data_IF_693547516584
#
_entry.id   IF_693547516584
#
_cell.length_a   1.000
_cell.length_b   1.000
_cell.length_c   1.000
_cell.angle_alpha   90.00
_cell.angle_beta   90.00
_cell.angle_gamma   90.00
#
_symmetry.space_group_name_H-M   'P 1'
#
loop_
_entity.id
_entity.type
_entity.pdbx_description
1 polymer ?
#
# COMPACT_ATOMS: atom_id res chain seq x y z
N UNK A 1 -11.30 5.17 7.50
CA UNK A 1 -9.46 4.91 6.91
C UNK A 1 -9.12 3.46 7.48
N UNK A 2 -8.73 2.93 6.73
CA UNK A 2 -7.86 2.07 7.22
C UNK A 2 -6.28 1.89 7.72
N UNK A 3 -5.64 1.42 8.82
CA UNK A 3 -4.02 1.19 9.25
C UNK A 3 -3.38 0.31 8.81
N UNK A 4 -2.08 0.24 8.55
CA UNK A 4 -1.63 -0.74 8.47
C UNK A 4 -0.92 -1.68 9.68
N UNK A 5 -1.27 -3.07 9.74
CA UNK A 5 -1.45 -4.10 10.52
C UNK A 5 -2.19 -3.79 11.43
N UNK A 6 -3.07 -2.85 11.45
CA UNK A 6 -3.53 -2.41 12.65
C UNK A 6 -5.10 -2.70 12.26
N UNK A 7 -6.22 -2.40 11.52
CA UNK A 7 -7.69 -2.21 11.66
C UNK A 7 -8.44 -2.41 10.10
N UNK A 8 -9.36 -2.76 9.56
CA UNK A 8 -10.16 -2.95 8.67
C UNK A 8 -9.14 -3.60 7.84
N UNK A 9 -9.45 -3.36 6.12
CA UNK A 9 -8.93 -4.65 5.34
C UNK A 9 -7.11 -4.09 5.13
N UNK A 10 -6.44 -3.54 5.76
CA UNK A 10 -5.06 -3.85 6.01
C UNK A 10 -4.61 -4.51 7.51
N UNK A 11 -5.57 -4.71 8.36
CA UNK A 11 -5.02 -5.32 9.48
C UNK A 11 -4.47 -6.50 9.30
N UNK A 12 -3.82 -7.18 8.15
CA UNK A 12 -2.86 -8.46 8.03
C UNK A 12 -2.18 -7.95 6.95
N UNK A 13 -2.14 -6.25 6.61
CA UNK A 13 -1.55 -6.20 5.39
C UNK A 13 -0.09 -5.24 5.85
N UNK A 14 0.75 -4.81 4.68
CA UNK A 14 1.61 -3.83 5.41
C UNK A 14 2.52 -4.02 6.41
N UNK A 15 2.11 -5.14 7.13
CA UNK A 15 3.00 -5.69 8.34
C UNK A 15 4.87 -5.39 8.57
N UNK A 16 4.82 -4.90 7.73
CA UNK A 16 7.24 -4.66 7.36
C UNK A 16 6.68 -3.52 8.43
N UNK A 17 7.88 -3.57 9.05
CA UNK A 17 8.05 -2.28 10.18
C UNK A 17 8.63 -1.06 9.57
N UNK A 18 8.80 -0.92 8.53
CA UNK A 18 8.66 0.51 7.99
C UNK A 18 7.00 1.10 7.26
N UNK A 19 6.30 0.03 7.46
CA UNK A 19 4.45 0.51 6.98
C UNK A 19 3.74 0.29 8.43
N UNK A 20 4.24 -0.62 8.83
CA UNK A 20 3.23 -1.05 10.50
C UNK A 20 2.99 0.71 11.09
N UNK A 21 1.61 0.82 11.05
CA UNK A 21 1.11 1.86 11.62
C UNK A 21 1.04 3.43 10.97
N UNK A 22 1.99 3.16 9.63
CA UNK A 22 2.67 4.36 8.79
C UNK A 22 1.32 4.65 7.45
N UNK A 23 1.10 3.47 7.39
CA UNK A 23 -0.18 3.48 6.33
C UNK A 23 -1.03 3.75 6.71
N UNK A 24 -1.72 4.56 5.81
CA UNK A 24 -3.28 5.19 6.13
C UNK A 24 -4.26 5.17 4.81
N UNK A 25 -5.06 4.40 4.68
CA UNK A 25 -5.11 4.07 3.22
C UNK A 25 -6.76 3.52 3.03
N UNK A 26 -7.13 3.36 1.56
CA UNK A 26 -8.42 2.95 1.43
C UNK A 26 -8.66 2.03 0.38
N UNK A 27 -8.61 0.50 0.37
CA UNK A 27 -9.15 -1.07 -0.43
C UNK A 27 -10.02 0.02 -1.34
N UNK A 28 -9.69 -0.69 -2.56
CA UNK A 28 -11.04 -0.77 -3.63
C UNK A 28 -10.64 -2.45 -4.19
N UNK A 29 -11.20 -2.88 -4.56
CA UNK A 29 -11.83 -4.18 -4.60
C UNK A 29 -12.80 -4.04 -6.29
N UNK A 30 -12.46 -4.76 -7.34
CA UNK A 30 -13.77 -5.16 -8.54
C UNK A 30 -12.58 -6.43 -9.19
N UNK A 31 -13.59 -7.03 -9.93
CA UNK A 31 -13.20 -7.93 -10.80
C UNK A 31 -12.01 -7.87 -11.56
N UNK A 32 -11.28 -8.75 -11.32
CA UNK A 32 -9.63 -8.49 -12.38
C UNK A 32 -8.54 -6.88 -11.84
N UNK A 33 -9.63 -6.09 -10.74
CA UNK A 33 -8.74 -4.67 -10.64
C UNK A 33 -8.94 -4.78 -8.88
N UNK A 34 -7.33 -4.41 -8.16
CA UNK A 34 -7.44 -3.78 -7.29
C UNK A 34 -6.71 -2.19 -7.34
N UNK A 35 -7.03 -2.13 -5.89
CA UNK A 35 -6.68 -0.26 -5.49
C UNK A 35 -6.39 0.08 -4.24
N UNK A 36 -5.37 0.79 -4.19
CA UNK A 36 -4.97 1.46 -2.58
C UNK A 36 -4.52 2.56 -2.85
N UNK A 37 -5.33 3.64 -2.21
CA UNK A 37 -4.78 5.02 -2.23
C UNK A 37 -4.93 5.58 -0.64
N UNK A 38 -3.97 6.08 -0.38
CA UNK A 38 -3.70 6.74 0.74
C UNK A 38 -2.46 7.81 0.99
N UNK A 39 -1.86 7.67 2.51
CA UNK A 39 -0.83 8.25 3.00
C UNK A 39 -0.06 7.51 3.32
N UNK A 40 1.34 7.59 3.12
CA UNK A 40 2.36 6.95 4.19
C UNK A 40 3.42 8.23 4.81
N UNK A 41 3.47 8.18 6.21
CA UNK A 41 4.29 9.03 6.85
C UNK A 41 6.04 8.44 6.59
N UNK A 42 6.50 9.02 5.85
CA UNK A 42 7.90 9.03 5.72
C UNK A 42 8.67 9.62 6.66
N UNK A 43 10.08 9.02 7.28
CA UNK A 43 10.74 9.96 7.97
C UNK A 43 11.58 10.44 7.30
N UNK A 44 12.26 10.44 5.99
CA UNK A 44 12.98 11.39 5.51
C UNK A 44 12.16 12.26 4.21
N UNK A 45 11.10 12.26 3.99
CA UNK A 45 10.07 13.12 2.92
C UNK A 45 9.16 13.74 3.57
N UNK A 46 8.58 12.72 5.04
CA UNK A 46 7.25 13.32 5.99
C UNK A 46 6.01 12.70 5.24
N UNK A 47 4.78 13.06 5.30
CA UNK A 47 3.35 12.96 4.64
C UNK A 47 3.76 12.85 2.62
N UNK A 48 3.62 11.31 2.30
CA UNK A 48 3.51 11.03 1.06
C UNK A 48 2.12 10.46 0.85
N UNK A 49 1.95 11.39 -0.40
CA UNK A 49 0.24 11.12 -0.80
C UNK A 49 0.43 9.78 -1.85
N UNK A 50 -0.37 8.50 -2.20
CA UNK A 50 -0.36 7.56 -3.11
C UNK A 50 -1.57 7.28 -3.83
N UNK A 51 -1.35 6.79 -4.84
CA UNK A 51 -2.80 6.01 -5.60
C UNK A 51 -2.39 5.47 -6.52
N UNK A 52 -2.48 3.91 -5.84
CA UNK A 52 -2.17 2.72 -6.88
C UNK A 52 -3.34 1.41 -7.40
N UNK A 53 -3.00 1.41 -8.99
CA UNK A 53 -3.96 0.69 -9.17
C UNK A 53 -3.36 -0.97 -9.76
N UNK A 54 -3.98 -1.68 -9.74
CA UNK A 54 -3.43 -2.91 -10.63
C UNK A 54 -4.68 -2.91 -11.16
N UNK A 55 -5.24 -2.95 -12.67
CA UNK A 55 -6.06 -3.57 -13.20
C UNK A 55 -4.87 -5.37 -14.58
N UNK A 56 -5.68 -6.15 -13.87
CA UNK A 56 -5.14 -7.60 -14.67
C UNK A 56 -6.03 -8.80 -14.15
N UNK A 57 -6.88 -8.93 -15.06
CA UNK A 57 -8.19 -9.93 -15.03
C UNK A 57 -7.55 -11.11 -14.94
N UNK A 58 -6.40 -11.42 -15.51
CA UNK A 58 -6.14 -12.65 -16.03
C UNK A 58 -5.06 -13.03 -14.75
N UNK A 59 -5.17 -12.28 -13.58
CA UNK A 59 -4.04 -12.81 -12.47
C UNK A 59 -5.10 -12.53 -11.17
N UNK A 60 -4.75 -13.76 -10.24
CA UNK A 60 -5.59 -14.16 -9.01
C UNK A 60 -5.59 -12.68 -7.87
N UNK A 61 -6.33 -12.24 -7.07
CA UNK A 61 -6.99 -11.01 -6.37
C UNK A 61 -5.46 -11.06 -5.17
N UNK A 62 -4.93 -11.88 -5.28
CA UNK A 62 -3.87 -11.91 -4.44
C UNK A 62 -2.81 -11.46 -4.40
N UNK A 63 -2.50 -11.88 -5.95
CA UNK A 63 -1.02 -11.51 -6.98
C UNK A 63 -1.26 -10.17 -6.73
N UNK A 64 -2.42 -9.42 -7.46
CA UNK A 64 -2.29 -7.89 -7.86
C UNK A 64 -2.26 -7.14 -6.39
N UNK A 65 -3.21 -7.47 -5.21
CA UNK A 65 -2.92 -7.16 -4.12
C UNK A 65 -1.36 -7.19 -3.88
N UNK A 66 -0.56 -8.23 -3.86
CA UNK A 66 1.18 -8.44 -2.95
C UNK A 66 1.39 -7.27 -4.15
N UNK A 67 1.50 -7.24 -5.34
CA UNK A 67 1.87 -6.32 -6.16
C UNK A 67 2.10 -4.80 -5.79
N UNK A 68 0.71 -4.25 -5.35
CA UNK A 68 0.21 -3.21 -4.54
C UNK A 68 1.52 -2.62 -3.18
N UNK A 69 1.04 -3.86 -2.39
CA UNK A 69 1.89 -4.32 -0.78
C UNK A 69 3.71 -3.74 -1.32
N UNK A 70 4.03 -4.53 -1.91
CA UNK A 70 5.32 -4.32 -2.95
C UNK A 70 5.89 -2.70 -3.03
N UNK A 71 5.05 -2.82 -4.28
CA UNK A 71 5.05 -1.31 -4.31
C UNK A 71 5.46 0.24 -3.21
N UNK A 72 4.00 -0.57 -2.45
CA UNK A 72 3.96 0.95 -1.12
C UNK A 72 5.37 0.62 -0.34
N UNK A 73 5.89 -0.75 0.53
CA UNK A 73 7.16 -0.56 0.69
C UNK A 73 8.57 -0.28 0.01
N UNK A 74 8.19 -0.47 -1.22
CA UNK A 74 9.10 0.31 -2.12
C UNK A 74 9.47 1.88 -2.15
N UNK A 75 8.19 2.41 -2.19
CA UNK A 75 7.81 4.03 -2.37
C UNK A 75 8.25 4.31 -0.05
N UNK A 76 8.34 3.53 0.57
CA UNK A 76 8.88 3.56 1.90
C UNK A 76 9.78 3.72 1.96
N UNK A 77 10.44 2.94 1.33
CA UNK A 77 12.34 2.71 1.30
C UNK A 77 12.85 4.16 0.02
N UNK A 78 12.27 4.52 -0.82
CA UNK A 78 12.90 6.02 -1.31
C UNK A 78 13.79 6.84 -0.46
N UNK A 79 15.14 6.58 -1.27
CA UNK A 79 16.15 7.19 -0.63
C UNK A 79 16.51 8.45 -1.15
N UNK A 80 16.99 9.67 -1.24
CA UNK A 80 17.24 10.73 -1.92
C UNK A 80 18.87 10.19 -3.07
N UNK A 81 18.34 10.13 -4.09
CA UNK A 81 19.79 10.56 -4.86
C UNK A 81 20.59 11.44 -4.93
N UNK A 82 21.68 11.39 -3.61
CA UNK A 82 22.38 12.65 -3.47
C UNK A 82 23.86 12.57 -4.53
#
# INVERSE_FOLDING_TARGET
MSIAGTNGTLSNRLTDPFLLGRVHAKTGTLKGVRTLSGYLDNPNYGKMVFSMMVNQPGLSGKVMTNAIDDMVLELARVKNCG
#
